data_IF_163348286679
#
_entry.id   IF_163348286679
#
_cell.length_a   1.000
_cell.length_b   1.000
_cell.length_c   1.000
_cell.angle_alpha   90.00
_cell.angle_beta   90.00
_cell.angle_gamma   90.00
#
_symmetry.space_group_name_H-M   'P 1'
#
loop_
_entity.id
_entity.type
_entity.pdbx_description
1 polymer ?
#
# COMPACT_ATOMS: atom_id res chain seq x y z
N UNK A 1 24.22 22.74 6.76
CA UNK A 1 23.03 22.55 7.53
C UNK A 1 22.82 20.91 7.52
N UNK A 2 22.56 20.15 8.48
CA UNK A 2 21.84 18.75 7.87
C UNK A 2 19.99 19.12 8.03
N UNK A 3 19.47 18.76 7.20
CA UNK A 3 18.65 18.00 7.08
C UNK A 3 17.75 17.65 8.13
N UNK A 4 17.01 18.08 9.40
CA UNK A 4 16.47 17.18 10.46
C UNK A 4 15.87 16.80 9.97
N UNK A 5 15.36 15.09 9.66
CA UNK A 5 14.28 13.86 9.29
C UNK A 5 13.98 13.32 10.27
N UNK A 6 12.44 13.17 10.34
CA UNK A 6 11.96 12.13 11.67
C UNK A 6 11.18 11.16 11.19
N UNK A 7 10.74 10.01 10.88
CA UNK A 7 10.20 9.23 11.22
C UNK A 7 8.62 9.73 11.04
N UNK A 8 7.87 9.27 10.37
CA UNK A 8 6.16 9.59 10.44
C UNK A 8 5.51 8.90 11.33
N UNK A 9 5.15 9.15 12.38
CA UNK A 9 3.99 8.64 13.62
C UNK A 9 2.94 8.76 13.08
N UNK A 10 2.58 7.60 14.16
CA UNK A 10 0.51 8.38 13.72
C UNK A 10 -0.15 9.24 14.14
N UNK A 11 0.49 9.46 15.44
CA UNK A 11 0.07 10.78 15.69
C UNK A 11 0.07 12.09 15.15
N UNK A 12 1.07 11.97 14.42
CA UNK A 12 1.43 12.90 13.50
C UNK A 12 0.38 13.10 12.44
N UNK A 13 -0.02 12.05 11.74
CA UNK A 13 -0.83 11.64 10.67
C UNK A 13 -2.11 12.01 11.41
N UNK A 14 -2.53 11.58 12.39
CA UNK A 14 -3.80 12.18 12.64
C UNK A 14 -3.99 13.60 12.63
N UNK A 15 -3.29 14.43 12.77
CA UNK A 15 -3.67 15.94 12.28
C UNK A 15 -3.59 16.04 11.35
N UNK A 16 -3.24 15.52 10.21
CA UNK A 16 -2.93 15.69 8.88
C UNK A 16 -3.91 15.80 8.13
N UNK A 17 -4.82 16.52 7.25
CA UNK A 17 -5.91 16.39 6.42
C UNK A 17 -5.05 15.95 4.70
N UNK A 18 -5.74 15.65 4.11
CA UNK A 18 -5.38 16.17 2.61
C UNK A 18 -6.53 16.24 1.57
N UNK A 19 -5.76 17.35 0.98
CA UNK A 19 -6.96 17.87 0.05
C UNK A 19 -7.31 17.10 -0.84
N UNK A 20 -8.53 17.61 -1.75
CA UNK A 20 -9.61 16.63 -2.81
C UNK A 20 -7.96 16.97 -3.96
N UNK A 21 -7.29 17.77 -4.52
CA UNK A 21 -6.33 18.03 -5.13
C UNK A 21 -4.70 17.19 -4.56
N UNK A 22 -4.26 16.78 -3.54
CA UNK A 22 -3.52 16.44 -3.19
C UNK A 22 -3.84 14.62 -3.48
N UNK A 23 -5.09 14.20 -3.03
CA UNK A 23 -5.55 12.97 -3.23
C UNK A 23 -5.23 12.75 -4.74
N UNK A 24 -5.94 13.48 -5.53
CA UNK A 24 -5.55 13.12 -7.08
C UNK A 24 -4.72 13.25 -7.62
N UNK A 25 -3.60 13.70 -7.44
CA UNK A 25 -1.79 14.15 -7.58
C UNK A 25 -1.43 13.02 -6.89
N UNK A 26 -1.55 12.50 -5.81
CA UNK A 26 -1.51 11.05 -5.55
C UNK A 26 -1.73 9.85 -5.97
N UNK A 27 -3.21 10.24 -6.38
CA UNK A 27 -3.36 8.79 -6.99
C UNK A 27 -2.70 9.12 -8.85
N UNK A 28 -2.54 9.75 -9.31
CA UNK A 28 -2.25 9.75 -10.84
C UNK A 28 -0.96 9.48 -10.88
N UNK A 29 -0.24 9.57 -9.88
CA UNK A 29 1.79 9.44 -9.93
C UNK A 29 1.69 7.53 -9.56
N UNK A 30 0.49 7.34 -8.70
CA UNK A 30 0.76 6.02 -8.11
C UNK A 30 0.15 4.83 -8.85
N UNK A 31 -0.45 5.90 -9.94
CA UNK A 31 -1.16 4.85 -10.91
C UNK A 31 -2.26 4.25 -10.59
N UNK A 32 -3.21 4.73 -9.44
CA UNK A 32 -4.27 4.56 -8.74
C UNK A 32 -5.30 5.23 -9.48
N UNK A 33 -7.09 4.24 -9.56
CA UNK A 33 -7.98 5.04 -9.83
C UNK A 33 -8.60 5.62 -9.16
N UNK A 34 -8.90 6.99 -9.13
CA UNK A 34 -8.66 8.38 -9.12
C UNK A 34 -10.53 8.47 -8.65
N UNK A 35 -11.29 7.48 -9.35
CA UNK A 35 -12.80 7.34 -9.14
C UNK A 35 -13.30 7.36 -7.48
N UNK A 36 -12.14 6.33 -7.21
CA UNK A 36 -12.79 6.13 -5.95
C UNK A 36 -12.05 7.01 -4.28
N UNK A 37 -11.86 7.76 -4.06
CA UNK A 37 -10.96 9.14 -3.31
C UNK A 37 -10.89 8.28 -1.82
N UNK A 38 -12.34 7.46 -1.13
CA UNK A 38 -12.52 7.13 0.08
C UNK A 38 -11.15 6.29 0.33
N UNK A 39 -10.94 5.27 -1.19
CA UNK A 39 -9.17 4.24 -0.93
C UNK A 39 -8.55 4.33 -0.99
N UNK A 40 -8.24 5.64 -1.95
CA UNK A 40 -7.07 6.10 -2.23
C UNK A 40 -6.04 6.76 -0.57
N UNK A 41 -6.90 7.82 0.07
CA UNK A 41 -6.42 8.49 1.09
C UNK A 41 -5.85 7.67 2.32
N UNK A 42 -6.82 6.35 2.51
CA UNK A 42 -5.79 5.22 3.24
C UNK A 42 -4.54 4.71 2.69
N UNK A 43 -4.59 4.42 1.37
CA UNK A 43 -3.56 3.66 0.60
C UNK A 43 -1.98 5.11 1.20
N UNK A 44 -2.43 6.61 0.63
CA UNK A 44 -1.45 7.64 0.87
C UNK A 44 -0.75 7.47 2.18
N UNK A 45 -1.79 7.03 3.65
CA UNK A 45 -1.43 7.48 4.53
C UNK A 45 -0.67 5.98 5.29
N UNK A 46 -1.05 4.87 4.82
CA UNK A 46 -0.36 3.78 5.26
C UNK A 46 0.96 3.53 4.82
N UNK A 47 1.34 4.20 3.32
CA UNK A 47 2.13 4.05 2.78
C UNK A 47 3.75 5.35 3.72
N UNK A 48 2.90 6.26 4.06
CA UNK A 48 3.65 7.35 5.05
C UNK A 48 3.75 6.73 6.37
N UNK A 49 2.95 5.33 6.92
CA UNK A 49 3.30 5.22 8.06
C UNK A 49 4.19 4.02 7.58
N UNK A 50 4.94 3.78 6.69
CA UNK A 50 5.86 2.09 6.32
C UNK A 50 7.03 2.62 6.14
N UNK A 51 6.97 3.99 5.12
CA UNK A 51 8.41 4.30 4.49
C UNK A 51 8.40 5.94 4.87
N UNK A 52 7.40 6.54 5.72
CA UNK A 52 6.97 8.17 5.66
C UNK A 52 8.54 8.67 6.47
N UNK A 53 9.08 9.87 6.37
CA UNK A 53 9.65 10.99 6.98
C UNK A 53 8.71 12.40 6.85
N UNK A 54 9.40 13.39 7.95
CA UNK A 54 9.14 14.34 8.04
C UNK A 54 9.96 14.94 8.08
N UNK A 55 10.29 16.43 8.07
CA UNK A 55 11.17 17.50 7.87
C UNK A 55 10.46 18.75 7.52
N UNK A 56 11.29 19.65 7.86
CA UNK A 56 10.93 21.22 7.86
C UNK A 56 11.51 21.79 6.22
N UNK A 57 12.28 21.01 6.38
CA UNK A 57 13.41 21.34 5.10
C UNK A 57 12.91 20.47 3.45
N UNK A 58 12.89 21.04 2.47
CA UNK A 58 12.73 20.64 1.47
C UNK A 58 13.53 19.22 0.66
N UNK A 59 12.99 18.17 0.46
CA UNK A 59 14.22 17.26 -0.30
C UNK A 59 14.99 17.95 -1.26
N UNK A 60 16.05 17.61 -1.74
CA UNK A 60 17.56 18.32 -2.43
C UNK A 60 16.38 17.78 -4.24
N UNK A 61 15.80 17.16 -4.33
CA UNK A 61 14.73 17.26 -5.72
C UNK A 61 13.99 17.87 -5.81
N UNK A 62 13.47 18.63 -4.52
CA UNK A 62 12.41 19.40 -4.68
C UNK A 62 12.45 20.63 -5.12
N UNK A 63 12.36 21.57 -6.24
CA UNK A 63 12.86 22.93 -6.81
C UNK A 63 11.99 24.01 -6.84
N UNK A 64 10.83 23.64 -6.27
CA UNK A 64 9.76 25.12 -6.24
C UNK A 64 10.25 26.20 -4.95
N UNK A 65 10.10 27.47 -5.66
CA UNK A 65 10.53 28.15 -4.88
C UNK A 65 8.97 28.65 -4.12
N UNK A 66 7.88 28.07 -3.93
CA UNK A 66 6.81 28.36 -2.95
C UNK A 66 7.21 27.61 -1.72
N UNK A 67 7.69 28.09 -0.78
CA UNK A 67 8.03 27.82 1.03
C UNK A 67 6.86 27.34 0.96
N UNK A 68 7.31 25.89 1.81
CA UNK A 68 5.87 25.26 2.34
C UNK A 68 6.09 25.49 3.97
N UNK A 69 5.14 24.86 4.91
CA UNK A 69 5.03 25.01 6.13
C UNK A 69 5.79 23.55 6.70
N UNK A 70 6.04 22.63 5.91
CA UNK A 70 6.47 21.35 6.00
C UNK A 70 6.64 20.46 4.57
N UNK A 71 6.84 18.97 5.25
CA UNK A 71 7.16 17.87 4.45
C UNK A 71 6.88 17.01 5.11
N UNK A 72 6.77 15.79 4.20
CA UNK A 72 6.53 14.29 4.48
C UNK A 72 7.04 13.87 3.06
N UNK A 73 7.66 13.19 3.17
CA UNK A 73 8.40 12.49 2.41
C UNK A 73 8.09 10.48 1.94
N UNK A 74 7.72 10.09 1.18
CA UNK A 74 7.52 8.63 1.38
C UNK A 74 8.79 8.07 0.08
N UNK A 75 9.51 7.24 1.10
CA UNK A 75 10.79 7.01 0.64
C UNK A 75 11.19 8.21 -0.06
N UNK A 76 12.53 8.24 -1.02
CA UNK A 76 12.91 9.00 -2.08
C UNK A 76 12.18 9.59 -2.95
N UNK A 77 10.88 9.18 -3.61
CA UNK A 77 10.13 8.88 -4.49
C UNK A 77 9.04 10.33 -4.27
N UNK A 78 8.20 10.17 -3.11
CA UNK A 78 7.22 10.71 -3.31
C UNK A 78 7.08 12.18 -1.85
N UNK A 79 6.93 13.54 -2.45
CA UNK A 79 6.85 14.33 -1.37
C UNK A 79 5.64 14.81 -1.02
N UNK A 80 4.65 15.06 -0.16
CA UNK A 80 3.36 15.46 0.20
C UNK A 80 3.80 17.03 1.18
N UNK A 81 3.30 17.92 0.17
CA UNK A 81 3.51 19.15 0.88
C UNK A 81 3.03 19.58 1.51
N UNK A 82 2.98 20.01 2.91
CA UNK A 82 2.18 20.84 4.20
C UNK A 82 2.39 22.18 4.20
N UNK A 83 0.81 22.24 4.58
CA UNK A 83 0.36 23.57 4.88
C UNK A 83 0.35 23.51 6.64
N UNK A 84 -0.36 24.42 7.38
CA UNK A 84 -1.23 24.83 8.13
C UNK A 84 -2.14 25.03 8.31
N UNK A 85 -3.11 24.18 8.63
CA UNK A 85 -4.44 24.24 8.12
C UNK A 85 -5.54 25.80 8.71
N UNK A 86 -5.85 26.39 7.63
CA UNK A 86 -6.97 27.32 8.45
C UNK A 86 -8.43 27.07 8.68
N UNK A 87 -9.19 25.52 8.33
CA UNK A 87 -10.07 25.20 8.99
C UNK A 87 -9.92 24.66 10.31
N UNK A 88 -8.71 23.91 10.97
CA UNK A 88 -8.31 22.85 12.09
C UNK A 88 -7.19 23.25 12.93
N UNK A 89 -7.50 24.49 14.30
CA UNK A 89 -6.26 24.75 14.36
C UNK A 89 -5.22 23.63 14.85
N UNK A 90 -3.94 24.31 14.87
CA UNK A 90 -2.82 22.95 15.25
C UNK A 90 -2.66 21.71 14.12
N UNK A 91 -3.32 21.55 13.27
CA UNK A 91 -3.58 20.62 12.17
C UNK A 91 -2.78 21.17 10.99
N UNK A 92 -2.85 20.39 10.11
CA UNK A 92 -1.98 20.46 8.65
C UNK A 92 -2.51 19.81 7.31
N UNK A 93 -2.85 20.49 6.26
CA UNK A 93 -3.38 19.70 5.37
C UNK A 93 -2.49 19.32 4.46
N UNK A 94 -2.25 18.59 3.15
CA UNK A 94 -1.51 18.02 2.57
C UNK A 94 -2.07 19.00 1.21
N UNK A 95 -1.16 19.81 0.40
CA UNK A 95 -1.83 20.52 -0.43
C UNK A 95 -1.63 20.18 -1.72
N UNK A 96 -0.61 19.40 -1.72
CA UNK A 96 0.02 18.69 -3.16
C UNK A 96 1.26 17.53 -3.32
N UNK A 97 1.30 16.28 -3.81
CA UNK A 97 1.70 15.72 -3.84
C UNK A 97 2.97 15.73 -4.94
N UNK A 98 3.81 15.09 -4.89
CA UNK A 98 5.23 15.40 -6.18
C UNK A 98 5.46 13.72 -6.04
N UNK A 99 6.22 13.70 -7.23
CA UNK A 99 7.28 12.91 -7.70
C UNK A 99 8.54 13.27 -7.79
N UNK A 100 9.46 12.68 -7.41
CA UNK A 100 11.22 12.45 -7.61
C UNK A 100 10.95 12.14 -9.23
N UNK A 101 11.14 12.89 -10.17
CA UNK A 101 10.91 13.04 -11.32
C UNK A 101 9.86 12.95 -12.49
N UNK A 102 9.57 13.57 -13.23
CA UNK A 102 8.28 13.13 -14.37
C UNK A 102 8.35 12.10 -14.60
N UNK A 103 6.95 11.41 -14.45
CA UNK A 103 6.46 10.19 -14.79
C UNK A 103 6.87 8.91 -13.96
N UNK A 104 8.05 9.15 -12.90
CA UNK A 104 8.08 7.86 -11.80
C UNK A 104 6.57 7.27 -11.29
N UNK A 105 6.67 6.07 -11.87
CA UNK A 105 5.41 5.35 -11.16
C UNK A 105 5.78 4.60 -10.13
N UNK A 106 4.96 4.12 -9.18
CA UNK A 106 5.15 3.11 -7.67
C UNK A 106 5.94 1.94 -8.61
N UNK A 107 5.71 1.19 -9.97
CA UNK A 107 5.78 0.00 -10.16
C UNK A 107 7.76 0.64 -10.79
N UNK A 108 8.36 1.86 -11.12
CA UNK A 108 9.20 2.67 -11.29
C UNK A 108 10.32 2.85 -10.22
N UNK A 109 9.42 3.57 -9.60
CA UNK A 109 9.92 4.07 -7.88
C UNK A 109 10.55 2.61 -7.50
N UNK A 110 9.85 1.37 -7.16
CA UNK A 110 10.41 0.42 -6.63
C UNK A 110 11.75 -0.23 -7.43
N UNK A 111 11.46 -0.04 -8.57
CA UNK A 111 12.35 -0.85 -9.35
C UNK A 111 14.01 0.27 -9.70
N UNK A 112 13.87 1.02 -9.07
CA UNK A 112 14.68 2.18 -8.89
C UNK A 112 15.52 2.18 -7.49
N UNK A 113 14.80 1.73 -6.65
CA UNK A 113 15.18 1.81 -5.00
C UNK A 113 14.72 2.67 -4.09
N UNK A 114 13.90 3.50 -4.75
CA UNK A 114 13.13 4.86 -4.15
C UNK A 114 12.09 4.74 -3.17
N UNK A 115 11.62 3.56 -3.30
CA UNK A 115 10.53 3.21 -2.62
C UNK A 115 10.83 1.71 -1.77
N UNK A 116 10.57 0.82 -1.18
CA UNK A 116 10.19 -0.47 -0.76
C UNK A 116 9.01 -1.41 -0.91
N UNK A 117 8.07 -0.88 -0.49
CA UNK A 117 6.60 -0.53 -1.04
C UNK A 117 6.03 -1.48 -1.97
N UNK A 118 5.76 -2.45 -2.06
CA UNK A 118 5.06 -2.76 -3.13
C UNK A 118 3.49 -1.80 -3.51
N UNK A 119 3.79 -1.89 -4.80
CA UNK A 119 1.85 -1.28 -5.10
C UNK A 119 1.21 -1.87 -4.42
N UNK A 120 -0.33 -1.40 -4.14
CA UNK A 120 -1.52 -1.67 -3.84
C UNK A 120 -2.02 -2.95 -4.89
N UNK A 121 -2.69 -4.25 -4.79
CA UNK A 121 -3.27 -5.03 -5.18
C UNK A 121 -4.18 -4.28 -5.85
N UNK A 122 -4.31 -4.65 -7.41
CA UNK A 122 -5.44 -3.96 -8.14
C UNK A 122 -6.79 -4.46 -7.45
N UNK A 123 -7.81 -4.30 -7.84
CA UNK A 123 -9.31 -4.32 -7.23
C UNK A 123 -9.33 -5.50 -7.67
N UNK A 124 -9.57 -6.75 -7.26
CA UNK A 124 -9.99 -8.25 -8.21
C UNK A 124 -11.38 -7.58 -9.20
N UNK A 125 -11.66 -8.34 -10.75
CA UNK A 125 -12.17 -7.98 -11.17
C UNK A 125 -13.72 -8.40 -10.21
N UNK A 126 -14.23 -7.90 -10.42
CA UNK A 126 -15.70 -8.58 -9.45
C UNK A 126 -16.51 -9.00 -10.45
N UNK A 127 -16.15 -10.94 -9.97
CA UNK A 127 -16.76 -11.48 -10.76
C UNK A 127 -18.62 -11.39 -10.99
N UNK A 128 -18.51 -11.14 -12.13
CA UNK A 128 -20.10 -10.69 -12.56
C UNK A 128 -20.76 -12.08 -12.20
N UNK A 129 -21.71 -12.34 -11.04
CA UNK A 129 -22.47 -13.42 -10.71
C UNK A 129 -23.07 -14.06 -12.11
N UNK A 130 -23.12 -14.44 -12.72
CA UNK A 130 -23.85 -15.10 -14.11
C UNK A 130 -25.43 -15.72 -12.69
N UNK A 131 -26.10 -14.55 -13.36
CA UNK A 131 -27.82 -15.31 -12.84
C UNK A 131 -27.72 -16.74 -13.54
N UNK A 132 -27.25 -18.17 -13.09
CA UNK A 132 -27.96 -19.01 -13.19
C UNK A 132 -29.14 -19.35 -13.09
N UNK A 133 -29.94 -18.96 -14.85
CA UNK A 133 -31.15 -19.36 -14.44
C UNK A 133 -31.86 -20.67 -14.55
N UNK A 134 -32.87 -20.80 -13.26
CA UNK A 134 -34.04 -21.90 -12.68
C UNK A 134 -33.81 -22.99 -14.01
N UNK A 135 -33.90 -22.02 -15.43
CA UNK A 135 -34.39 -23.00 -16.25
C UNK A 135 -32.82 -23.89 -16.73
N UNK A 136 -32.20 -23.30 -16.77
CA UNK A 136 -30.91 -23.98 -17.03
C UNK A 136 -30.56 -25.19 -16.27
N UNK A 137 -30.96 -25.27 -15.35
CA UNK A 137 -30.88 -26.40 -14.17
C UNK A 137 -31.75 -27.48 -14.32
N UNK A 138 -33.52 -26.86 -15.09
CA UNK A 138 -34.58 -27.72 -15.56
C UNK A 138 -33.63 -28.65 -16.75
N UNK A 139 -33.28 -27.93 -17.70
CA UNK A 139 -32.48 -28.31 -19.09
C UNK A 139 -31.33 -29.32 -18.76
N UNK A 140 -30.69 -29.04 -17.92
CA UNK A 140 -29.47 -29.79 -17.27
C UNK A 140 -30.15 -31.07 -16.73
N UNK A 141 -30.97 -31.02 -16.01
CA UNK A 141 -31.43 -32.13 -15.26
C UNK A 141 -32.36 -33.42 -16.36
N UNK A 142 -32.81 -32.74 -17.54
CA UNK A 142 -33.56 -33.31 -18.49
C UNK A 142 -32.67 -34.29 -18.97
N UNK A 143 -31.36 -33.12 -19.32
CA UNK A 143 -30.30 -34.29 -20.20
C UNK A 143 -29.53 -35.53 -19.14
N UNK A 144 -30.00 -34.91 -17.94
CA UNK A 144 -28.96 -36.01 -17.34
C UNK A 144 -29.95 -37.29 -16.72
N UNK A 145 -31.44 -36.90 -17.04
CA UNK A 145 -32.30 -38.39 -17.06
C UNK A 145 -32.23 -39.28 -18.10
N UNK A 146 -31.85 -38.70 -19.45
CA UNK A 146 -31.46 -39.42 -20.50
C UNK A 146 -30.27 -40.73 -20.77
N UNK A 147 -29.44 -40.73 -19.43
CA UNK A 147 -27.77 -40.80 -19.55
C UNK A 147 -27.82 -41.43 -18.12
N UNK A 148 -29.03 -42.47 -18.10
CA UNK A 148 -28.35 -43.42 -16.81
C UNK A 148 -28.65 -45.00 -17.13
N UNK A 149 -28.00 -45.66 -17.56
CA UNK A 149 -27.87 -47.11 -16.49
C UNK A 149 -26.89 -47.19 -15.53
N UNK A 150 -27.41 -47.82 -14.55
CA UNK A 150 -27.57 -48.11 -12.69
C UNK A 150 -25.79 -48.81 -12.78
N UNK A 151 -25.44 -48.28 -11.94
CA UNK A 151 -25.36 -49.46 -10.55
C UNK A 151 -24.68 -48.49 -9.27
N UNK A 152 -24.84 -49.14 -8.47
CA UNK A 152 -23.99 -49.70 -7.04
C UNK A 152 -23.49 -48.37 -6.46
N UNK A 153 -24.62 -48.15 -4.83
CA UNK A 153 -23.55 -48.26 -3.76
C UNK A 153 -22.98 -47.38 -2.75
N UNK A 154 -23.06 -46.99 -1.58
CA UNK A 154 -22.52 -45.93 -0.66
C UNK A 154 -21.31 -46.54 0.22
N UNK A 155 -20.81 -45.30 0.08
CA UNK A 155 -19.98 -45.50 1.27
C UNK A 155 -18.89 -44.07 1.43
N UNK A 156 -18.38 -43.89 2.95
CA UNK A 156 -18.05 -43.52 3.38
C UNK A 156 -17.62 -41.66 3.44
N UNK A 157 -18.67 -40.97 4.78
CA UNK A 157 -17.99 -39.93 5.67
C UNK A 157 -16.68 -40.24 6.03
N UNK A 158 -15.70 -39.26 5.62
CA UNK A 158 -14.61 -38.96 6.09
C UNK A 158 -14.71 -37.73 6.31
N UNK A 159 -14.99 -37.16 7.50
CA UNK A 159 -13.59 -36.42 8.50
C UNK A 159 -12.94 -35.05 7.96
N UNK A 160 -13.56 -33.70 8.52
CA UNK A 160 -12.42 -32.72 8.40
C UNK A 160 -11.21 -33.42 9.70
N UNK A 161 -9.80 -33.23 8.70
CA UNK A 161 -9.26 -32.41 9.63
C UNK A 161 -7.82 -32.31 8.89
N UNK A 162 -6.92 -31.39 9.18
CA UNK A 162 -5.79 -30.79 8.85
C UNK A 162 -5.69 -29.80 7.69
N UNK A 163 -5.10 -28.66 7.66
CA UNK A 163 -4.26 -27.99 9.11
C UNK A 163 -4.15 -26.42 8.79
N UNK A 164 -3.77 -26.01 10.34
CA UNK A 164 -3.26 -24.72 9.76
C UNK A 164 -1.81 -24.56 10.88
N UNK A 165 -1.03 -24.27 9.60
CA UNK A 165 0.46 -24.25 9.57
C UNK A 165 1.14 -23.35 8.29
N UNK A 166 0.64 -22.77 7.64
CA UNK A 166 1.55 -21.79 6.40
C UNK A 166 1.72 -20.18 6.81
N UNK A 167 1.41 -19.68 8.00
CA UNK A 167 1.58 -18.16 8.52
C UNK A 167 2.68 -17.92 9.35
N UNK A 168 3.11 -19.48 10.15
CA UNK A 168 4.14 -19.18 11.04
C UNK A 168 5.29 -19.07 10.87
N UNK A 169 5.98 -19.72 9.54
CA UNK A 169 6.81 -19.50 8.75
C UNK A 169 7.46 -18.61 8.42
N UNK A 170 6.81 -17.15 8.17
CA UNK A 170 7.04 -16.08 7.81
C UNK A 170 7.42 -14.72 8.50
N UNK A 171 7.39 -15.15 9.97
CA UNK A 171 7.64 -14.35 11.09
C UNK A 171 8.88 -14.66 11.65
N UNK A 172 9.26 -15.82 11.17
CA UNK A 172 10.76 -16.38 12.00
C UNK A 172 11.82 -16.01 11.00
N UNK A 173 11.77 -15.59 9.77
CA UNK A 173 12.49 -15.14 8.25
C UNK A 173 12.95 -13.93 8.53
N UNK A 174 12.39 -12.95 9.35
CA UNK A 174 12.04 -11.44 9.82
C UNK A 174 13.11 -11.22 10.60
N UNK A 175 13.32 -12.26 11.72
CA UNK A 175 14.38 -12.04 12.60
C UNK A 175 15.83 -12.29 12.08
N UNK A 176 16.50 -12.95 11.38
CA UNK A 176 17.80 -13.68 11.01
C UNK A 176 18.55 -12.54 10.25
N UNK A 177 17.87 -11.46 9.62
CA UNK A 177 18.54 -10.32 8.95
C UNK A 177 19.19 -8.96 9.31
N UNK A 178 18.92 -9.15 10.96
CA UNK A 178 19.18 -8.12 11.66
C UNK A 178 20.52 -8.01 12.12
N UNK A 179 21.51 -9.49 11.59
CA UNK A 179 22.82 -9.11 11.95
C UNK A 179 23.86 -9.55 11.04
N UNK A 180 24.17 -8.54 10.46
CA UNK A 180 25.70 -8.14 10.41
C UNK A 180 25.88 -6.35 10.00
N UNK A 181 25.09 -5.69 10.78
CA UNK A 181 25.15 -3.88 10.49
C UNK A 181 26.30 -3.48 11.81
N UNK A 182 26.37 -3.76 12.79
CA UNK A 182 26.69 -3.83 14.75
C UNK A 182 28.05 -3.95 14.45
N UNK A 183 28.58 -4.89 13.40
CA UNK A 183 29.88 -5.50 12.96
C UNK A 183 31.34 -4.54 12.25
N UNK A 184 30.39 -3.60 11.83
CA UNK A 184 31.35 -3.00 10.61
C UNK A 184 32.46 -1.29 11.71
N UNK A 185 31.11 -0.85 12.41
CA UNK A 185 31.53 0.46 13.48
C UNK A 185 32.73 0.35 14.41
N UNK A 186 32.68 -1.22 15.16
CA UNK A 186 33.63 -1.21 16.19
C UNK A 186 35.31 -1.61 15.36
N UNK A 187 35.04 -1.72 14.00
CA UNK A 187 36.42 -1.62 13.05
C UNK A 187 37.09 -0.30 13.28
N UNK A 188 36.38 0.62 13.04
CA UNK A 188 36.65 1.75 12.77
C UNK A 188 37.58 2.96 13.79
N UNK A 189 37.29 2.14 15.54
CA UNK A 189 37.40 2.73 16.73
C UNK A 189 38.48 2.18 17.27
N UNK A 190 39.92 1.78 16.85
CA UNK A 190 40.97 1.30 17.55
C UNK A 190 42.07 1.77 17.46
N UNK A 191 43.24 2.47 18.13
CA UNK A 191 43.87 3.77 18.07
C UNK A 191 44.62 4.27 16.91
#
# INVERSE_FOLDING_TARGET
MSRRVRPVEPRLLSVVGFTDHAIERFAERAGLDVADRRRVEPIARDLLLQEGSSSYDPPRWYRSSNAADGYLEAGEWMLFVLRTSRRRPGAWDVVTVLSNGDGTTWPVARRRGLILTPPPLPPRPRRRRVRVSWLGSVWAGLRARRRAPAAVAPGSRVSADAAPGRWASIRTAHAARRAPAAAREASSRRP
#
